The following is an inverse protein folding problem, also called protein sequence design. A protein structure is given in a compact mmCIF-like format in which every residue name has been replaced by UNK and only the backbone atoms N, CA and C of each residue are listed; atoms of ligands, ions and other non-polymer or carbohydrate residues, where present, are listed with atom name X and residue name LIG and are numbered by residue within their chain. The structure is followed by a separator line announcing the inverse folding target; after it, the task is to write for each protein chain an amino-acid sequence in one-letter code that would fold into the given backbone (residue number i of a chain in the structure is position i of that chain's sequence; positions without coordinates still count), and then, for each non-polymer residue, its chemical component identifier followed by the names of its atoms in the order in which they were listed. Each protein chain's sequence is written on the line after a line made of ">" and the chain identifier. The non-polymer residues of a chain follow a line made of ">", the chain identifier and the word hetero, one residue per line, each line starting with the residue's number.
data_IF_395344619926
#
_entry.id   IF_395344619926
#
_cell.length_a   1.000
_cell.length_b   1.000
_cell.length_c   1.000
_cell.angle_alpha   90.00
_cell.angle_beta   90.00
_cell.angle_gamma   90.00
#
_symmetry.space_group_name_H-M   'P 1'
#
loop_
_entity.id
_entity.type
_entity.pdbx_description
1 polymer ?
#
# COMPACT_ATOMS: atom_id res chain seq x y z
N UNK A 1 23.57 -46.22 20.60
CA UNK A 1 22.04 -46.41 21.29
C UNK A 1 21.71 -45.53 22.72
N UNK A 2 22.88 -45.17 23.48
CA UNK A 2 22.67 -45.12 25.29
C UNK A 2 22.46 -43.72 25.49
N UNK A 3 22.40 -42.68 24.51
CA UNK A 3 22.40 -41.13 24.94
C UNK A 3 20.37 -40.96 25.22
N UNK A 4 19.98 -41.34 24.54
CA UNK A 4 18.49 -41.46 24.14
C UNK A 4 17.76 -40.79 25.66
N UNK A 5 18.02 -42.11 26.49
CA UNK A 5 17.15 -42.39 27.91
C UNK A 5 17.98 -41.03 29.15
N UNK A 6 18.97 -40.58 28.41
CA UNK A 6 19.56 -39.42 29.31
C UNK A 6 19.20 -37.96 29.28
N UNK A 7 18.29 -37.80 27.90
CA UNK A 7 18.25 -37.10 27.74
C UNK A 7 16.91 -36.08 27.71
N UNK A 8 16.02 -37.56 27.77
CA UNK A 8 14.45 -37.96 28.23
C UNK A 8 14.65 -37.92 29.97
N UNK A 9 15.69 -37.90 30.72
CA UNK A 9 15.18 -37.89 31.99
C UNK A 9 15.94 -36.84 32.12
N UNK A 10 16.52 -36.29 31.74
CA UNK A 10 16.63 -34.72 31.92
C UNK A 10 15.61 -33.85 31.79
N UNK A 11 14.92 -34.10 30.26
CA UNK A 11 13.82 -33.18 30.32
C UNK A 11 12.49 -32.90 30.84
N UNK A 12 12.43 -34.02 31.55
CA UNK A 12 11.60 -34.71 32.20
C UNK A 12 11.78 -34.19 34.25
N UNK A 13 13.23 -34.15 34.35
CA UNK A 13 13.60 -32.72 35.50
C UNK A 13 13.67 -31.61 35.57
N UNK A 14 13.78 -31.39 33.97
CA UNK A 14 13.49 -30.14 33.83
C UNK A 14 12.14 -29.34 33.34
N UNK A 15 11.28 -30.60 33.14
CA UNK A 15 10.02 -30.08 33.02
C UNK A 15 9.44 -30.27 34.29
N UNK A 16 9.33 -30.46 35.34
CA UNK A 16 8.93 -30.51 36.45
C UNK A 16 9.66 -29.26 36.87
N UNK A 17 10.84 -28.54 36.62
CA UNK A 17 11.17 -27.85 37.43
C UNK A 17 10.57 -25.93 37.05
N UNK A 18 9.55 -26.04 35.76
CA UNK A 18 8.94 -25.08 35.24
C UNK A 18 8.01 -24.48 36.45
N UNK A 19 7.40 -25.72 36.94
CA UNK A 19 6.25 -25.24 37.91
C UNK A 19 6.49 -24.67 39.49
N UNK A 20 7.59 -24.36 40.06
CA UNK A 20 7.72 -24.18 41.22
C UNK A 20 8.09 -22.76 41.67
N UNK A 21 8.24 -21.75 40.36
CA UNK A 21 8.21 -20.30 40.47
C UNK A 21 7.69 -19.38 39.92
N UNK A 22 7.61 -18.27 39.83
CA UNK A 22 6.48 -17.26 39.57
C UNK A 22 7.51 -16.98 37.91
N UNK A 23 6.81 -16.93 37.20
CA UNK A 23 7.55 -16.79 35.67
C UNK A 23 7.99 -15.38 35.95
N UNK A 24 9.10 -15.94 35.60
CA UNK A 24 10.12 -14.64 35.21
C UNK A 24 11.07 -14.27 36.61
N UNK A 25 10.67 -14.68 37.64
CA UNK A 25 11.33 -15.29 38.73
C UNK A 25 12.51 -15.93 38.62
N UNK A 26 14.06 -15.95 39.27
CA UNK A 26 14.62 -17.27 39.26
C UNK A 26 15.20 -17.43 40.87
N UNK A 27 15.51 -18.19 41.22
CA UNK A 27 16.02 -18.67 42.88
C UNK A 27 16.99 -18.55 42.58
N UNK A 28 17.29 -17.81 43.56
CA UNK A 28 18.64 -17.16 44.31
C UNK A 28 19.16 -17.43 45.74
N UNK A 29 20.66 -17.57 45.68
CA UNK A 29 21.30 -17.41 47.35
C UNK A 29 21.06 -16.15 47.90
N UNK A 30 19.42 -16.11 48.60
CA UNK A 30 19.27 -14.43 49.08
C UNK A 30 19.16 -14.29 50.31
N UNK A 31 19.97 -13.30 51.22
CA UNK A 31 19.91 -13.69 52.63
C UNK A 31 18.98 -12.36 52.99
N UNK A 32 18.46 -12.43 54.14
CA UNK A 32 17.36 -11.76 54.55
C UNK A 32 18.48 -10.39 55.53
N UNK A 33 18.53 -9.00 55.10
CA UNK A 33 19.67 -7.87 55.50
C UNK A 33 19.00 -6.91 56.84
N UNK A 34 18.09 -6.39 56.25
CA UNK A 34 17.09 -5.95 57.26
C UNK A 34 15.68 -6.34 56.47
N UNK A 35 14.37 -5.49 57.43
CA UNK A 35 13.26 -5.68 57.23
C UNK A 35 12.68 -5.53 55.56
N UNK A 36 13.84 -4.87 54.81
CA UNK A 36 13.15 -3.70 53.68
C UNK A 36 13.96 -4.32 52.29
N UNK A 37 15.53 -4.70 52.80
CA UNK A 37 16.70 -5.10 52.14
C UNK A 37 17.02 -6.72 52.21
N UNK A 38 17.39 -7.46 50.85
CA UNK A 38 17.74 -8.49 50.81
C UNK A 38 19.35 -8.18 50.40
N UNK A 39 20.09 -9.30 50.79
CA UNK A 39 21.87 -9.49 50.00
C UNK A 39 21.48 -10.68 48.95
N UNK A 40 22.06 -10.77 47.97
CA UNK A 40 23.05 -11.63 46.85
C UNK A 40 24.09 -11.27 47.33
N UNK A 41 24.92 -12.15 46.53
CA UNK A 41 26.84 -11.87 46.75
C UNK A 41 26.84 -12.56 44.63
N UNK A 42 26.72 -12.08 44.24
CA UNK A 42 27.03 -11.83 43.07
C UNK A 42 29.13 -11.44 42.50
N UNK A 43 29.75 -12.61 42.54
CA UNK A 43 30.99 -12.27 42.03
C UNK A 43 32.00 -12.03 43.25
N UNK A 44 31.87 -12.55 44.22
CA UNK A 44 31.99 -11.92 45.51
C UNK A 44 31.97 -10.28 46.06
N UNK A 45 31.04 -9.49 45.28
CA UNK A 45 30.44 -8.12 45.57
C UNK A 45 29.12 -8.54 46.04
N UNK A 46 28.29 -7.94 47.30
CA UNK A 46 27.02 -7.64 47.74
C UNK A 46 26.47 -6.85 46.94
N UNK A 47 24.78 -7.29 46.40
CA UNK A 47 23.73 -6.42 46.02
C UNK A 47 22.78 -6.43 46.74
N UNK A 48 22.31 -5.63 47.05
CA UNK A 48 21.23 -5.16 47.42
C UNK A 48 19.99 -5.13 46.64
N UNK A 49 18.82 -6.27 47.09
CA UNK A 49 17.59 -6.41 46.62
C UNK A 49 16.42 -5.73 47.31
N UNK A 50 15.68 -4.57 46.78
CA UNK A 50 14.80 -4.24 47.41
C UNK A 50 12.98 -4.43 46.81
N UNK A 51 12.22 -4.57 47.74
CA UNK A 51 10.94 -5.28 46.95
C UNK A 51 10.17 -3.80 46.18
N UNK A 52 10.00 -3.88 45.34
CA UNK A 52 9.70 -2.86 44.61
C UNK A 52 7.85 -2.34 45.21
N UNK A 53 7.19 -0.96 45.21
CA UNK A 53 6.43 -0.26 45.69
C UNK A 53 6.54 -0.96 47.05
N UNK A 54 7.42 -1.00 47.98
CA UNK A 54 7.19 -1.56 49.27
C UNK A 54 8.10 -0.98 50.37
N UNK A 55 7.35 0.08 51.52
CA UNK A 55 8.68 0.81 51.94
C UNK A 55 8.08 0.67 53.83
N UNK A 56 9.30 0.51 54.59
CA UNK A 56 9.16 0.26 55.82
C UNK A 56 9.18 1.47 56.64
N UNK A 57 7.99 1.85 57.55
CA UNK A 57 8.34 2.93 58.37
C UNK A 57 8.07 2.55 59.68
N UNK A 58 8.14 0.88 60.50
CA UNK A 58 7.98 0.81 61.91
C UNK A 58 9.05 1.28 62.94
N UNK A 59 8.95 0.83 64.25
CA UNK A 59 9.98 1.30 65.26
C UNK A 59 11.30 -0.12 64.65
N UNK A 60 12.12 0.27 66.26
CA UNK A 60 13.13 -0.35 65.85
C UNK A 60 12.29 -2.10 66.40
N UNK A 61 11.65 -1.97 67.30
CA UNK A 61 10.78 -3.94 67.83
C UNK A 61 10.00 -3.93 66.57
N UNK A 62 9.12 -3.59 65.60
CA UNK A 62 8.63 -3.71 64.66
C UNK A 62 9.57 -4.60 63.49
N UNK A 63 10.37 -3.48 63.35
CA UNK A 63 11.73 -4.05 62.39
C UNK A 63 12.26 -5.42 62.66
N UNK A 64 12.65 -5.75 63.73
CA UNK A 64 13.11 -6.76 64.15
C UNK A 64 12.05 -8.06 64.33
N UNK A 65 10.24 -7.97 64.79
CA UNK A 65 9.80 -8.56 64.55
C UNK A 65 9.12 -8.90 62.99
N UNK A 66 9.38 -8.06 62.19
CA UNK A 66 9.25 -8.07 60.49
C UNK A 66 10.56 -9.16 60.17
N UNK A 67 11.80 -8.83 60.65
CA UNK A 67 13.09 -10.01 60.34
C UNK A 67 12.72 -11.01 60.75
N UNK A 68 11.99 -11.48 62.01
CA UNK A 68 12.19 -12.83 62.55
C UNK A 68 11.24 -13.52 61.39
N UNK A 69 9.67 -12.73 60.97
CA UNK A 69 8.93 -13.00 60.81
C UNK A 69 9.59 -13.77 59.30
N UNK A 70 9.98 -13.04 58.55
CA UNK A 70 10.61 -13.07 57.18
C UNK A 70 11.56 -14.15 57.11
N UNK A 71 12.93 -14.44 58.33
CA UNK A 71 13.61 -15.60 58.55
C UNK A 71 12.62 -16.27 58.38
N UNK A 72 11.62 -16.72 59.23
CA UNK A 72 10.94 -17.96 59.34
C UNK A 72 9.91 -18.73 57.85
N UNK A 73 9.69 -17.41 57.08
CA UNK A 73 8.84 -17.60 56.03
C UNK A 73 10.06 -17.76 54.83
N UNK A 74 10.96 -17.14 54.60
CA UNK A 74 12.05 -16.58 53.47
C UNK A 74 12.86 -17.67 53.29
N UNK A 75 12.88 -19.06 53.56
CA UNK A 75 13.89 -20.16 53.06
C UNK A 75 14.56 -20.26 52.16
N UNK A 76 13.49 -20.07 51.17
CA UNK A 76 14.30 -19.94 49.57
C UNK A 76 13.49 -18.94 49.20
N UNK A 77 14.26 -17.99 48.76
CA UNK A 77 13.69 -16.85 47.84
C UNK A 77 13.74 -16.46 46.71
N UNK A 78 13.13 -16.46 45.52
CA UNK A 78 12.80 -15.85 44.39
C UNK A 78 12.77 -14.75 44.28
N UNK A 79 13.41 -14.02 42.92
CA UNK A 79 13.43 -12.33 42.86
C UNK A 79 13.34 -12.20 41.11
N UNK A 80 12.38 -11.52 40.65
CA UNK A 80 12.21 -10.77 39.41
C UNK A 80 12.66 -9.59 39.60
N UNK A 81 13.80 -9.12 38.47
CA UNK A 81 14.45 -7.72 38.78
C UNK A 81 13.52 -7.11 37.20
N UNK A 82 13.65 -5.86 37.76
CA UNK A 82 12.75 -4.79 37.06
C UNK A 82 13.83 -3.74 36.75
N UNK A 83 14.39 -3.41 37.71
CA UNK A 83 15.61 -2.34 37.72
C UNK A 83 17.08 -2.79 38.14
N UNK A 84 18.21 -2.68 37.43
CA UNK A 84 19.09 -3.35 38.17
C UNK A 84 20.02 -1.79 38.12
N UNK A 85 20.89 -1.33 39.20
CA UNK A 85 21.42 -0.62 39.27
C UNK A 85 22.92 -0.62 39.52
N UNK A 86 23.92 -0.07 40.06
CA UNK A 86 25.34 -0.33 40.83
C UNK A 86 25.13 -0.47 42.40
N UNK A 87 24.84 -2.02 42.52
CA UNK A 87 24.79 -2.47 44.21
C UNK A 87 23.44 -2.06 44.56
N UNK A 88 22.04 -1.98 44.08
CA UNK A 88 20.84 -1.84 44.36
C UNK A 88 20.08 -2.63 43.25
N UNK A 89 19.20 -3.36 43.22
CA UNK A 89 18.48 -3.95 42.41
C UNK A 89 16.57 -3.55 43.26
N UNK A 90 16.10 -3.53 42.08
CA UNK A 90 14.82 -3.44 42.40
C UNK A 90 14.10 -4.23 41.64
N UNK A 91 13.13 -4.97 42.76
CA UNK A 91 12.50 -6.21 42.05
C UNK A 91 11.32 -6.95 42.94
N UNK A 92 10.48 -7.74 41.99
CA UNK A 92 9.72 -8.31 42.88
C UNK A 92 10.26 -9.73 43.57
N UNK A 93 9.83 -9.60 44.80
CA UNK A 93 10.67 -10.75 45.74
C UNK A 93 9.45 -11.78 46.35
N UNK A 94 9.40 -13.07 46.18
CA UNK A 94 9.57 -14.10 46.53
C UNK A 94 9.72 -15.05 47.26
N UNK A 95 9.28 -15.19 48.64
CA UNK A 95 9.86 -16.09 49.76
C UNK A 95 8.76 -17.58 49.80
N UNK A 96 9.68 -18.19 50.16
CA UNK A 96 8.69 -19.83 50.67
C UNK A 96 9.71 -20.55 51.58
N UNK A 97 8.62 -21.20 52.79
CA UNK A 97 9.53 -22.12 53.69
C UNK A 97 9.55 -23.39 53.36
N UNK A 98 8.90 -23.69 52.29
CA UNK A 98 8.85 -25.07 51.94
C UNK A 98 8.49 -25.62 50.53
N UNK A 99 8.32 -24.19 50.18
CA UNK A 99 7.96 -24.84 48.10
C UNK A 99 6.46 -24.69 48.21
N UNK A 100 5.85 -24.91 49.22
CA UNK A 100 4.44 -24.91 48.28
C UNK A 100 3.11 -23.99 48.57
N UNK A 101 4.10 -22.92 49.55
CA UNK A 101 3.32 -21.39 48.69
C UNK A 101 4.37 -19.90 48.66
N UNK A 102 4.12 -19.43 48.01
CA UNK A 102 4.84 -18.30 47.43
C UNK A 102 4.40 -17.12 48.73
N UNK A 103 4.97 -16.69 49.68
CA UNK A 103 4.59 -14.85 50.05
C UNK A 103 5.18 -13.81 49.20
N UNK A 104 4.61 -13.51 48.24
CA UNK A 104 5.12 -12.39 47.22
C UNK A 104 4.84 -11.26 48.76
N UNK A 105 5.88 -10.53 48.74
CA UNK A 105 6.84 -9.54 50.01
C UNK A 105 5.63 -8.14 49.86
N UNK A 106 5.16 -7.76 48.41
CA UNK A 106 4.09 -6.94 48.25
C UNK A 106 2.88 -6.90 49.11
N UNK A 107 2.64 -8.07 49.54
CA UNK A 107 1.44 -8.37 50.70
C UNK A 107 1.73 -8.32 51.89
N UNK A 108 2.87 -7.83 52.54
CA UNK A 108 3.47 -7.47 53.73
C UNK A 108 2.81 -6.75 54.59
N UNK A 109 2.23 -5.09 54.10
CA UNK A 109 1.46 -4.54 54.44
C UNK A 109 -0.41 -5.10 55.60
N UNK A 110 -0.70 -6.70 54.85
CA UNK A 110 -1.69 -7.18 55.06
C UNK A 110 -1.47 -7.77 56.80
N UNK A 111 -0.15 -7.88 56.97
CA UNK A 111 0.32 -8.80 57.95
C UNK A 111 0.72 -8.19 58.96
N UNK A 112 1.66 -6.43 58.35
CA UNK A 112 2.37 -5.70 59.64
C UNK A 112 1.97 -4.38 59.38
N UNK A 113 1.44 -3.44 60.08
CA UNK A 113 1.11 -2.13 59.68
C UNK A 113 2.01 -1.08 59.68
N UNK A 114 3.96 -1.99 60.19
CA UNK A 114 4.60 -1.00 59.53
C UNK A 114 5.41 -0.87 58.11
N UNK A 115 4.66 -2.01 57.73
CA UNK A 115 4.81 -1.97 55.94
C UNK A 115 3.51 -1.21 55.10
N UNK A 116 4.19 0.30 54.47
CA UNK A 116 2.98 0.83 53.72
C UNK A 116 3.26 0.30 52.07
N UNK A 117 2.35 -0.41 51.43
CA UNK A 117 2.74 -0.38 49.91
C UNK A 117 0.95 -0.71 49.52
N UNK A 118 0.87 -1.08 48.31
CA UNK A 118 -0.51 -0.95 47.86
C UNK A 118 -0.95 -2.03 47.35
N UNK A 119 -1.27 -2.75 48.05
CA UNK A 119 -2.31 -4.39 47.49
C UNK A 119 -3.62 -3.94 47.21
N UNK A 120 -3.03 -4.94 45.44
CA UNK A 120 -4.94 -4.75 44.80
C UNK A 120 -5.36 -6.29 45.07
N UNK A 121 -6.55 -6.12 45.23
CA UNK A 121 -7.43 -7.20 45.25
C UNK A 121 -8.32 -7.77 44.23
N UNK A 122 -8.48 -8.98 43.70
CA UNK A 122 -9.92 -9.33 42.91
C UNK A 122 -10.76 -10.01 43.89
N UNK A 123 -11.96 -9.86 43.08
CA UNK A 123 -13.10 -10.47 43.83
C UNK A 123 -13.27 -11.89 42.87
N UNK A 124 -13.00 -12.51 43.40
CA UNK A 124 -13.44 -14.06 42.67
C UNK A 124 -13.63 -14.84 43.47
N UNK A 125 -14.74 -16.09 42.95
CA UNK A 125 -15.24 -17.59 43.94
C UNK A 125 -14.15 -18.30 44.28
N UNK A 126 -13.06 -17.85 44.86
CA UNK A 126 -11.69 -18.61 44.91
C UNK A 126 -11.46 -18.59 46.45
N UNK A 127 -11.01 -19.79 47.22
CA UNK A 127 -10.36 -19.62 48.79
C UNK A 127 -8.52 -19.85 47.84
N UNK A 128 -7.83 -18.85 48.95
CA UNK A 128 -6.45 -19.25 49.00
C UNK A 128 -5.74 -18.84 49.80
N UNK A 129 -4.78 -19.74 50.81
CA UNK A 129 -4.17 -19.83 51.47
C UNK A 129 -2.78 -19.43 51.57
N UNK A 130 -2.35 -18.19 52.10
CA UNK A 130 -1.09 -17.91 51.72
C UNK A 130 -0.34 -17.58 53.26
N UNK A 131 1.14 -17.74 53.44
CA UNK A 131 1.88 -17.34 54.48
C UNK A 131 1.03 -16.13 55.49
N UNK A 132 0.33 -15.50 54.57
CA UNK A 132 0.12 -14.28 55.58
C UNK A 132 -1.53 -14.07 55.99
N UNK A 133 -2.26 -15.16 56.03
CA UNK A 133 -3.58 -15.49 55.75
C UNK A 133 -4.31 -16.59 55.15
N UNK A 134 -5.51 -17.15 55.33
CA UNK A 134 -6.72 -17.26 53.97
C UNK A 134 -7.51 -16.07 53.21
N UNK A 135 -7.87 -16.00 52.49
CA UNK A 135 -8.68 -15.28 51.37
C UNK A 135 -9.59 -15.73 51.05
N UNK A 136 -11.08 -15.54 50.89
CA UNK A 136 -11.84 -16.13 50.25
C UNK A 136 -13.21 -14.93 49.23
N UNK A 137 -13.11 -14.96 48.57
CA UNK A 137 -14.22 -14.01 47.98
C UNK A 137 -13.34 -12.90 47.36
N UNK A 138 -12.68 -12.40 48.45
CA UNK A 138 -11.49 -11.31 48.05
C UNK A 138 -9.90 -11.82 48.10
N UNK A 139 -9.33 -11.91 47.21
CA UNK A 139 -7.89 -12.35 47.40
C UNK A 139 -7.33 -11.00 46.71
N UNK A 140 -5.89 -11.16 47.15
CA UNK A 140 -4.80 -10.04 47.02
C UNK A 140 -4.30 -11.05 44.87
N UNK A 141 -4.22 -9.50 44.82
CA UNK A 141 -3.73 -9.81 43.11
C UNK A 141 -2.14 -10.31 43.25
N UNK A 142 -1.54 -11.71 42.46
CA UNK A 142 -0.47 -11.67 42.36
C UNK A 142 -0.20 -13.20 41.96
N UNK A 143 0.81 -13.89 42.40
CA UNK A 143 1.34 -15.07 41.66
C UNK A 143 1.01 -16.43 42.57
N UNK A 144 0.02 -17.01 42.76
CA UNK A 144 -0.38 -18.19 43.93
C UNK A 144 0.31 -20.16 42.82
N UNK A 145 0.62 -21.04 43.83
CA UNK A 145 0.73 -21.75 43.44
C UNK A 145 0.06 -22.87 44.08
N UNK A 146 -1.28 -23.65 43.21
CA UNK A 146 -2.06 -24.20 43.20
C UNK A 146 -1.21 -25.93 43.80
N UNK A 147 -1.24 -26.13 45.29
CA UNK A 147 -0.66 -27.13 45.73
C UNK A 147 -0.66 -28.45 45.28
N UNK A 148 -2.09 -28.67 44.35
CA UNK A 148 -2.79 -30.64 43.69
C UNK A 148 -2.29 -30.45 42.49
N UNK A 149 -1.87 -29.21 41.69
CA UNK A 149 -1.55 -29.30 40.52
C UNK A 149 -0.34 -29.15 40.07
N UNK A 150 0.23 -28.30 41.64
CA UNK A 150 1.59 -27.75 41.06
C UNK A 150 1.87 -26.50 39.89
N UNK A 151 0.43 -26.24 39.77
CA UNK A 151 0.44 -24.88 38.28
C UNK A 151 0.50 -23.88 39.16
N UNK A 152 1.36 -22.73 38.21
CA UNK A 152 1.66 -21.13 38.96
C UNK A 152 0.18 -20.29 38.22
N UNK A 153 -0.63 -20.05 39.00
CA UNK A 153 -1.77 -19.02 38.52
C UNK A 153 -1.53 -17.33 38.75
N UNK A 154 -1.48 -17.02 38.12
CA UNK A 154 -1.98 -15.24 38.30
C UNK A 154 -3.04 -14.95 38.58
N UNK A 155 -3.46 -14.33 39.88
CA UNK A 155 -4.74 -13.16 39.53
C UNK A 155 -4.17 -11.91 39.30
N UNK A 156 -4.96 -11.25 38.17
CA UNK A 156 -4.53 -9.68 37.71
C UNK A 156 -4.52 -8.96 38.78
N UNK A 157 -2.83 -8.17 38.71
CA UNK A 157 -3.84 -6.73 38.64
C UNK A 157 -4.34 -5.59 38.16
N UNK A 158 -5.22 -5.32 38.20
CA UNK A 158 -6.20 -3.81 37.59
C UNK A 158 -4.91 -3.53 36.79
N UNK A 159 -3.95 -3.37 37.11
CA UNK A 159 -2.58 -2.33 36.15
C UNK A 159 -2.42 -3.17 35.28
N UNK A 160 -2.04 -5.11 35.07
CA UNK A 160 -1.53 -6.03 34.08
C UNK A 160 -2.82 -5.48 33.18
N UNK A 161 -4.33 -5.41 33.21
CA UNK A 161 -4.97 -5.30 32.60
C UNK A 161 -5.26 -4.14 31.58
N UNK A 162 -4.90 -3.28 32.30
CA UNK A 162 -4.63 -1.88 31.32
C UNK A 162 -3.54 -1.84 30.58
N UNK A 163 -2.58 -2.70 30.66
CA UNK A 163 -1.10 -2.96 30.25
C UNK A 163 -1.95 -3.38 29.14
N UNK A 164 -1.94 -4.49 29.11
CA UNK A 164 -2.36 -5.80 27.84
C UNK A 164 -3.48 -4.70 26.90
N UNK A 165 -4.55 -4.00 27.31
CA UNK A 165 -5.58 -3.42 26.89
C UNK A 165 -4.87 -2.05 26.11
N UNK A 166 -3.63 -1.66 26.48
CA UNK A 166 -3.46 -0.44 25.76
C UNK A 166 -1.98 -0.66 24.91
N UNK A 167 -1.30 -1.94 25.19
CA UNK A 167 -0.97 -2.80 23.76
C UNK A 167 -1.74 -3.08 23.03
N UNK A 168 -2.78 -3.70 22.95
CA UNK A 168 -3.67 -4.35 22.16
C UNK A 168 -4.04 -2.92 21.17
N UNK A 169 -4.49 -1.56 21.89
CA UNK A 169 -5.01 -0.34 21.03
C UNK A 169 -3.60 0.42 20.84
N UNK A 170 -2.21 0.15 20.81
CA UNK A 170 -1.55 0.71 20.07
C UNK A 170 -1.30 -0.31 18.75
N UNK A 171 -1.26 -1.31 18.85
CA UNK A 171 -1.52 -2.33 18.00
C UNK A 171 -2.38 -1.79 16.77
N UNK A 172 -3.90 -1.46 17.60
CA UNK A 172 -4.70 -1.55 16.43
C UNK A 172 -4.17 -0.10 15.94
N UNK A 173 -4.19 0.58 16.44
CA UNK A 173 -3.75 2.10 16.07
C UNK A 173 -2.17 2.09 14.96
N UNK A 174 -1.45 1.51 14.99
CA UNK A 174 -0.30 0.85 14.14
C UNK A 174 -0.71 0.87 12.44
N UNK A 175 -1.87 -0.57 13.27
CA UNK A 175 -2.29 -0.95 11.88
C UNK A 175 -3.24 -0.19 10.77
N UNK A 176 -4.35 0.71 12.11
CA UNK A 176 -4.98 1.21 11.15
C UNK A 176 -4.20 2.68 10.64
N UNK A 177 -2.56 3.53 10.65
CA UNK A 177 -2.31 4.38 10.56
C UNK A 177 -1.33 3.29 8.98
N UNK A 178 -1.22 2.24 9.16
CA UNK A 178 -0.78 1.24 7.94
C UNK A 178 -1.64 1.81 6.79
N UNK A 179 -2.64 0.87 7.59
CA UNK A 179 -4.02 1.32 6.08
C UNK A 179 -4.65 2.92 5.65
N UNK A 180 -3.96 3.47 6.31
CA UNK A 180 -4.33 5.35 6.08
C UNK A 180 -3.08 5.18 5.02
N UNK A 181 -2.09 4.91 5.26
CA UNK A 181 -0.98 5.30 4.50
C UNK A 181 -1.14 4.71 2.96
N UNK A 182 -1.83 3.58 2.87
CA UNK A 182 -2.26 2.46 1.54
C UNK A 182 -3.61 3.29 1.44
N UNK A 183 -4.13 3.84 1.72
CA UNK A 183 -5.74 4.46 1.01
C UNK A 183 -4.73 5.50 0.52
N UNK A 184 -4.14 6.50 0.93
CA UNK A 184 -3.52 7.94 0.48
C UNK A 184 -2.36 7.53 -0.27
N UNK A 185 -2.29 6.51 -1.07
CA UNK A 185 -1.55 6.04 -1.54
C UNK A 185 -2.30 6.03 -3.23
N UNK A 186 -2.91 4.94 -2.56
CA UNK A 186 -4.28 4.49 -3.90
C UNK A 186 -4.71 6.14 -4.46
N UNK A 187 -4.90 6.90 -3.70
CA UNK A 187 -5.68 8.00 -3.75
C UNK A 187 -4.92 8.54 -5.00
N UNK A 188 -3.43 9.10 -4.35
CA UNK A 188 -2.65 9.89 -5.59
C UNK A 188 -2.52 9.26 -6.37
N UNK A 189 -2.62 7.77 -6.99
CA UNK A 189 -2.60 6.62 -8.07
C UNK A 189 -3.61 7.19 -8.94
N UNK A 190 -5.08 6.92 -7.76
CA UNK A 190 -6.21 7.62 -8.97
C UNK A 190 -6.42 9.11 -9.37
N UNK A 191 -5.73 9.71 -8.80
CA UNK A 191 -5.50 11.18 -9.15
C UNK A 191 -4.25 11.72 -10.23
N UNK A 192 -3.91 10.78 -10.22
CA UNK A 192 -2.53 10.49 -11.71
C UNK A 192 -3.33 9.99 -12.56
N UNK A 193 -4.34 8.78 -12.69
CA UNK A 193 -4.68 8.07 -13.82
C UNK A 193 -6.30 9.50 -14.19
N UNK A 194 -6.90 10.13 -13.28
CA UNK A 194 -7.58 10.54 -14.02
C UNK A 194 -6.96 12.09 -14.42
N UNK A 195 -5.64 12.70 -13.80
CA UNK A 195 -5.29 13.59 -14.79
C UNK A 195 -4.81 13.11 -16.34
N UNK A 196 -4.10 12.08 -16.75
CA UNK A 196 -3.58 11.21 -17.65
C UNK A 196 -5.15 11.37 -18.60
N UNK A 197 -6.21 10.93 -17.89
CA UNK A 197 -7.32 10.67 -18.81
C UNK A 197 -8.07 11.90 -19.34
N UNK A 198 -7.70 12.94 -18.11
CA UNK A 198 -8.26 14.29 -19.18
C UNK A 198 -7.18 15.12 -19.87
N UNK A 199 -5.92 14.58 -19.97
CA UNK A 199 -4.98 14.78 -21.08
C UNK A 199 -5.64 14.37 -22.24
N UNK A 200 -6.14 13.02 -22.55
CA UNK A 200 -6.50 12.24 -23.52
C UNK A 200 -7.59 12.60 -24.13
N UNK A 201 -8.78 12.98 -23.06
CA UNK A 201 -9.73 13.73 -23.43
C UNK A 201 -9.72 15.27 -24.69
N UNK A 202 -9.03 15.63 -23.92
CA UNK A 202 -8.14 16.89 -24.45
C UNK A 202 -7.41 16.23 -25.88
N UNK A 203 -7.01 15.89 -26.36
CA UNK A 203 -6.35 15.40 -27.39
C UNK A 203 -7.21 14.91 -28.09
N UNK A 204 -8.59 14.36 -27.90
CA UNK A 204 -9.22 13.35 -28.62
C UNK A 204 -9.97 14.22 -29.18
N UNK A 205 -10.33 15.38 -28.27
CA UNK A 205 -11.27 16.69 -28.39
C UNK A 205 -10.35 17.42 -29.81
N UNK A 206 -9.68 18.09 -29.66
CA UNK A 206 -8.95 18.41 -30.86
C UNK A 206 -8.72 17.65 -31.95
N UNK A 207 -8.65 16.57 -31.96
CA UNK A 207 -8.49 15.43 -32.81
C UNK A 207 -9.95 15.48 -33.77
N UNK A 208 -10.75 15.97 -33.14
CA UNK A 208 -12.12 15.76 -33.82
C UNK A 208 -12.68 17.08 -34.09
N UNK A 209 -12.40 17.95 -33.26
CA UNK A 209 -11.90 19.38 -34.17
C UNK A 209 -11.64 19.44 -35.30
N UNK A 210 -10.53 19.17 -35.62
CA UNK A 210 -9.49 18.91 -37.03
C UNK A 210 -10.05 18.44 -37.46
N UNK A 211 -10.41 17.06 -37.48
CA UNK A 211 -11.44 16.24 -38.42
C UNK A 211 -12.58 16.59 -38.91
N UNK A 212 -13.32 17.31 -38.30
CA UNK A 212 -14.69 18.33 -38.38
C UNK A 212 -14.62 19.42 -39.72
N UNK A 213 -13.27 20.35 -39.22
CA UNK A 213 -12.90 21.26 -40.39
C UNK A 213 -12.88 20.49 -41.46
N UNK A 214 -11.98 19.37 -41.46
CA UNK A 214 -11.31 18.72 -42.87
C UNK A 214 -12.56 18.49 -43.61
N UNK A 215 -13.48 17.89 -42.70
CA UNK A 215 -14.67 17.62 -43.46
C UNK A 215 -15.44 18.95 -44.31
N UNK A 216 -15.58 20.17 -43.54
CA UNK A 216 -15.78 21.45 -43.87
C UNK A 216 -15.55 21.93 -45.11
N UNK A 217 -14.30 21.55 -45.28
CA UNK A 217 -13.12 21.94 -46.09
C UNK A 217 -13.92 21.36 -47.48
N UNK A 218 -13.65 19.64 -47.26
CA UNK A 218 -13.94 18.89 -48.29
C UNK A 218 -15.31 18.80 -48.92
N UNK A 219 -16.13 19.33 -48.16
CA UNK A 219 -18.02 19.90 -48.22
C UNK A 219 -17.90 21.12 -49.01
N UNK A 220 -16.85 22.14 -49.06
CA UNK A 220 -16.91 23.66 -49.79
C UNK A 220 -16.31 22.99 -51.09
N UNK A 221 -14.90 21.99 -51.05
CA UNK A 221 -14.79 21.48 -52.71
C UNK A 221 -16.08 20.96 -53.36
N UNK A 222 -16.46 19.84 -52.90
CA UNK A 222 -17.80 18.94 -53.56
C UNK A 222 -18.38 20.21 -53.87
N UNK A 223 -18.79 21.34 -53.28
CA UNK A 223 -19.96 22.09 -53.91
C UNK A 223 -19.31 22.43 -54.97
N UNK A 224 -18.55 23.18 -54.98
CA UNK A 224 -17.74 24.49 -55.98
C UNK A 224 -17.54 23.28 -57.38
N UNK A 225 -16.94 22.19 -56.85
CA UNK A 225 -16.99 21.26 -58.19
C UNK A 225 -18.08 20.77 -58.80
N UNK A 226 -19.36 20.83 -57.95
CA UNK A 226 -20.61 20.43 -58.04
C UNK A 226 -21.06 22.10 -58.89
N UNK A 227 -20.85 22.87 -58.80
CA UNK A 227 -21.32 23.76 -59.62
C UNK A 227 -20.42 24.26 -60.77
N UNK A 228 -19.48 23.71 -60.65
CA UNK A 228 -18.10 23.67 -62.07
C UNK A 228 -18.71 22.90 -62.78
N UNK A 229 -19.22 21.74 -62.46
CA UNK A 229 -20.04 20.73 -63.27
C UNK A 229 -20.94 21.17 -63.87
N UNK A 230 -21.96 21.76 -63.27
CA UNK A 230 -23.48 22.42 -63.57
C UNK A 230 -22.94 23.40 -64.79
N UNK A 231 -22.03 23.99 -64.36
CA UNK A 231 -21.79 25.25 -65.26
C UNK A 231 -21.12 24.64 -66.85
N UNK A 232 -20.31 23.59 -66.94
CA UNK A 232 -19.61 22.98 -67.70
C UNK A 232 -20.85 21.95 -68.63
N UNK A 233 -21.86 21.70 -67.80
CA UNK A 233 -23.14 21.31 -68.92
C UNK A 233 -23.77 22.09 -69.40
N UNK A 234 -23.95 23.27 -68.75
CA UNK A 234 -24.30 24.52 -69.45
C UNK A 234 -24.26 24.74 -70.97
N UNK A 235 -22.79 25.35 -70.27
CA UNK A 235 -21.77 25.56 -71.86
C UNK A 235 -22.03 24.65 -72.92
N UNK A 236 -21.49 23.17 -72.41
CA UNK A 236 -22.11 22.00 -73.80
C UNK A 236 -23.10 22.18 -74.57
N UNK A 237 -24.03 22.45 -73.75
CA UNK A 237 -25.74 22.44 -73.98
C UNK A 237 -25.76 23.27 -75.26
N UNK A 238 -25.46 24.56 -74.95
CA UNK A 238 -25.03 26.28 -75.50
C UNK A 238 -24.30 25.51 -76.82
N UNK A 239 -23.27 25.09 -76.70
CA UNK A 239 -22.15 24.64 -77.62
C UNK A 239 -23.26 23.47 -78.78
N UNK A 240 -24.05 22.96 -77.90
CA UNK A 240 -25.00 21.62 -78.85
C UNK A 240 -25.61 22.67 -79.69
N UNK A 241 -26.08 23.58 -79.10
CA UNK A 241 -27.34 24.34 -80.09
C UNK A 241 -26.77 25.43 -80.78
N UNK A 242 -25.37 25.77 -81.01
CA UNK A 242 -24.57 26.22 -81.82
C UNK A 242 -24.04 26.11 -83.03
N UNK A 243 -23.50 24.61 -82.80
CA UNK A 243 -23.64 23.49 -83.77
C UNK A 243 -24.74 22.86 -84.98
N UNK A 244 -26.01 22.73 -83.96
CA UNK A 244 -26.93 22.62 -84.93
C UNK A 244 -27.66 23.39 -85.34
N UNK A 245 -27.48 25.07 -85.45
CA UNK A 245 -27.65 26.27 -85.73
C UNK A 245 -26.62 26.43 -86.57
N UNK A 246 -25.38 26.12 -86.72
CA UNK A 246 -24.11 26.09 -87.48
C UNK A 246 -24.66 25.34 -88.32
N UNK A 247 -25.14 24.03 -88.53
CA UNK A 247 -25.43 22.88 -89.66
C UNK A 247 -26.74 23.12 -90.29
N UNK A 248 -27.30 23.93 -89.29
CA UNK A 248 -28.90 24.52 -90.55
C UNK A 248 -28.61 25.19 -91.48
N UNK A 249 -27.68 26.67 -91.00
CA UNK A 249 -27.18 27.42 -92.13
C UNK A 249 -25.90 26.92 -92.96
N UNK A 250 -25.81 26.03 -93.10
CA UNK A 250 -24.64 25.32 -93.58
C UNK A 250 -25.71 24.39 -94.93
N UNK A 251 -26.63 23.99 -94.15
CA UNK A 251 -27.55 23.14 -95.39
C UNK A 251 -28.40 23.91 -96.03
N UNK A 252 -28.47 25.14 -95.56
CA UNK A 252 -29.13 26.43 -95.84
C UNK A 252 -28.37 26.96 -97.15
N UNK A 253 -27.22 27.39 -96.96
CA UNK A 253 -26.27 27.47 -97.92
C UNK A 253 -25.79 26.12 -98.58
N UNK A 254 -25.88 24.98 -98.46
CA UNK A 254 -25.35 24.54 -99.51
C UNK A 254 -26.42 23.97 -100.43
N UNK A 255 -27.66 24.19 -100.19
CA UNK A 255 -28.92 24.49 -100.51
C UNK A 255 -28.90 25.10 -101.80
N UNK A 256 -28.47 26.42 -101.21
CA UNK A 256 -28.39 27.46 -101.97
C UNK A 256 -27.48 27.34 -102.91
N UNK A 257 -26.25 26.67 -103.29
CA UNK A 257 -25.42 26.22 -103.80
C UNK A 257 -26.06 25.72 -104.80
N UNK A 258 -26.30 24.32 -104.25
CA UNK A 258 -26.96 23.47 -105.12
C UNK A 258 -28.22 24.62 -106.12
N UNK A 259 -29.16 25.01 -105.62
CA UNK A 259 -30.14 25.86 -106.43
C UNK A 259 -29.33 26.99 -107.65
N UNK A 260 -28.15 27.28 -107.19
CA UNK A 260 -26.98 27.74 -107.97
C UNK A 260 -26.32 27.45 -108.43
N UNK A 261 -25.86 26.04 -108.72
CA UNK A 261 -25.34 24.91 -109.56
C UNK A 261 -26.32 24.51 -110.72
N UNK A 262 -27.54 23.81 -110.22
CA UNK A 262 -28.92 23.38 -110.86
C UNK A 262 -28.69 24.33 -112.22
N UNK A 263 -28.22 25.73 -112.16
CA UNK A 263 -27.72 26.51 -113.40
C UNK A 263 -26.80 26.54 -114.02
N UNK A 264 -26.17 25.72 -114.21
CA UNK A 264 -24.63 25.29 -114.91
C UNK A 264 -24.34 26.16 -116.30
N UNK A 265 -23.07 26.15 -116.70
CA UNK A 265 -21.86 25.33 -116.58
C UNK A 265 -20.65 25.59 -115.81
N UNK A 266 -19.82 24.56 -116.06
CA UNK A 266 -18.49 24.79 -115.39
C UNK A 266 -17.70 25.57 -115.54
N UNK A 267 -16.19 25.69 -115.19
CA UNK A 267 -15.13 25.28 -115.89
C UNK A 267 -14.19 24.97 -114.66
N UNK A 268 -13.26 24.27 -115.03
CA UNK A 268 -12.19 22.98 -114.32
C UNK A 268 -10.80 23.82 -114.35
N UNK A 269 -9.78 23.35 -113.81
CA UNK A 269 -8.59 23.44 -113.40
C UNK A 269 -7.65 24.49 -113.05
N UNK A 270 -6.65 24.43 -112.32
CA UNK A 270 -5.78 23.19 -112.30
C UNK A 270 -4.61 24.30 -110.88
N UNK A 271 -4.19 23.66 -109.83
CA UNK A 271 -2.69 23.81 -110.12
C UNK A 271 -2.24 24.86 -108.75
N UNK A 272 -1.35 24.11 -107.33
CA UNK A 272 0.12 25.20 -107.24
C UNK A 272 0.28 24.84 -106.07
N UNK A 273 0.58 24.25 -105.41
CA UNK A 273 1.77 24.49 -103.98
C UNK A 273 1.66 24.88 -102.88
N UNK A 274 2.27 24.95 -101.87
CA UNK A 274 3.28 23.86 -101.85
C UNK A 274 3.50 23.60 -100.05
N UNK A 275 3.64 22.81 -99.31
CA UNK A 275 4.37 22.73 -97.69
C UNK A 275 3.81 22.96 -96.58
N UNK A 276 3.89 22.25 -95.39
CA UNK A 276 3.97 22.54 -94.01
C UNK A 276 2.87 21.80 -92.92
N UNK A 277 3.18 20.46 -93.07
CA UNK A 277 2.67 19.46 -92.09
C UNK A 277 3.71 20.01 -90.85
N UNK A 278 2.81 19.98 -89.63
CA UNK A 278 3.87 19.53 -88.34
C UNK A 278 2.57 18.54 -87.85
N UNK A 279 3.87 17.18 -88.03
CA UNK A 279 3.37 15.88 -87.05
C UNK A 279 2.80 16.20 -85.67
N UNK A 280 1.74 16.16 -85.38
CA UNK A 280 1.23 15.99 -84.21
C UNK A 280 1.68 15.04 -82.91
N UNK A 281 2.78 14.15 -83.32
CA UNK A 281 3.58 13.15 -82.94
C UNK A 281 4.07 13.81 -82.12
N UNK A 282 5.02 15.22 -82.34
CA UNK A 282 6.03 15.59 -81.90
C UNK A 282 5.45 16.81 -80.26
N UNK A 283 4.15 17.09 -80.26
CA UNK A 283 3.76 17.49 -79.23
C UNK A 283 3.20 16.67 -78.35
N UNK A 284 2.99 15.14 -78.74
CA UNK A 284 2.77 14.18 -77.91
C UNK A 284 4.32 13.60 -77.23
N UNK A 285 5.64 13.65 -77.89
CA UNK A 285 6.55 12.81 -77.28
C UNK A 285 7.08 14.28 -76.05
N UNK A 286 7.04 15.45 -76.83
CA UNK A 286 7.43 16.44 -75.65
C UNK A 286 6.73 16.47 -73.96
N UNK A 287 5.14 16.28 -74.22
CA UNK A 287 4.29 16.37 -73.20
C UNK A 287 4.57 15.06 -72.05
N UNK A 288 4.88 13.66 -72.68
CA UNK A 288 5.42 12.61 -72.20
C UNK A 288 6.68 12.26 -71.42
N UNK A 289 7.74 13.20 -72.52
CA UNK A 289 8.94 13.95 -71.46
C UNK A 289 9.02 14.54 -70.12
N UNK A 290 8.23 15.73 -70.46
CA UNK A 290 7.56 16.66 -69.26
C UNK A 290 7.13 16.01 -68.02
N UNK A 291 6.24 14.66 -68.32
CA UNK A 291 5.69 13.89 -67.13
C UNK A 291 6.76 12.97 -66.58
N UNK A 292 7.49 12.35 -67.63
CA UNK A 292 8.57 11.62 -66.77
C UNK A 292 9.62 12.19 -65.87
N UNK A 293 10.33 13.20 -66.38
CA UNK A 293 10.85 14.19 -65.17
C UNK A 293 10.41 14.96 -64.02
N UNK A 294 9.09 15.13 -63.93
CA UNK A 294 8.19 15.30 -62.87
C UNK A 294 8.09 14.09 -61.85
N UNK A 295 7.54 13.03 -62.48
CA UNK A 295 7.74 11.93 -61.52
C UNK A 295 8.87 11.13 -60.81
N UNK A 296 10.06 11.90 -61.89
CA UNK A 296 11.43 11.39 -60.99
C UNK A 296 11.80 12.37 -60.00
N UNK A 297 11.44 13.41 -60.34
CA UNK A 297 11.51 14.28 -58.76
C UNK A 297 10.98 13.99 -57.82
N UNK A 298 9.24 13.25 -58.24
CA UNK A 298 8.35 13.27 -56.99
C UNK A 298 9.46 12.15 -56.21
N UNK A 299 9.46 10.75 -56.96
CA UNK A 299 10.12 9.94 -56.84
C UNK A 299 11.60 9.74 -55.55
N UNK A 300 12.13 10.96 -56.20
CA UNK A 300 13.44 11.11 -55.25
C UNK A 300 13.39 12.06 -53.75
N UNK A 301 12.25 12.88 -53.74
CA UNK A 301 11.64 13.17 -52.73
C UNK A 301 11.22 12.34 -51.69
N UNK A 302 10.91 11.18 -51.88
CA UNK A 302 10.05 10.69 -51.08
C UNK A 302 10.98 9.18 -50.47
N UNK A 303 12.10 9.15 -50.85
CA UNK A 303 13.13 8.15 -50.28
C UNK A 303 14.24 9.32 -49.98
N UNK A 304 14.15 10.27 -49.00
CA UNK A 304 14.70 11.11 -48.32
C UNK A 304 13.52 11.10 -46.82
#
# INVERSE_FOLDING_TARGET
>A
MRKLPLLLLAALVWGQLVSWVPPHAQLGQIYIYNATHFVLYLEGRPIYLTQVGLVFNGSKAEAQAAVQYLMAQCRYVAFDVHNATSGEWMGDIYCTKDGTSWLWLRWLPLRFAAYRGYVEFVRENLTVATPIGVYSGYVPAGWYLDRATKAVVRLPSSTAAIVEEVDKLQKTVESLKSELEKYSAQRQELANVAAQLRSQLEALEMQKERLAELLRQKDGELSALSANLRACLADNEALRNRLEELERRNRELAARIVNTSAAAPAVTSAEGGQAGGWPIHLALIAAVAAVGAALLVYKRRSAE
#
